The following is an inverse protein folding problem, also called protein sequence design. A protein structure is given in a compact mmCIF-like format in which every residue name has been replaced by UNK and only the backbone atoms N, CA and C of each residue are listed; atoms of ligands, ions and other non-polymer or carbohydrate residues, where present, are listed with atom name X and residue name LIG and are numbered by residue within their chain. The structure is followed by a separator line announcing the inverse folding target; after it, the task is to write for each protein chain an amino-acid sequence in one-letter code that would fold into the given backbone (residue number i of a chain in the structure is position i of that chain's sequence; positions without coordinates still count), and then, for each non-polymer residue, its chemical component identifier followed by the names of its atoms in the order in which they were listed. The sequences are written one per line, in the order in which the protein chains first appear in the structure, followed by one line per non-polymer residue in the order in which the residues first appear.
data_IF_609747658530
#
_entry.id   IF_609747658530
#
_cell.length_a   1.000
_cell.length_b   1.000
_cell.length_c   1.000
_cell.angle_alpha   90.00
_cell.angle_beta   90.00
_cell.angle_gamma   90.00
#
_symmetry.space_group_name_H-M   'P 1'
#
loop_
_entity.id
_entity.type
_entity.pdbx_description
1 polymer ?
#
# COMPACT_ATOMS: atom_id res chain seq x y z
N UNK A 1 48.48 52.81 -86.25
CA UNK A 1 49.04 51.42 -86.00
C UNK A 1 49.20 51.48 -84.72
N UNK A 2 48.97 51.08 -83.77
CA UNK A 2 48.08 49.61 -82.94
C UNK A 2 47.50 49.62 -81.92
N UNK A 3 46.29 49.06 -81.70
CA UNK A 3 45.22 48.73 -80.69
C UNK A 3 46.26 47.81 -79.11
N UNK A 4 46.29 47.89 -78.20
CA UNK A 4 45.81 47.05 -77.28
C UNK A 4 44.46 47.56 -76.00
N UNK A 5 43.68 47.06 -75.67
CA UNK A 5 42.57 46.48 -75.41
C UNK A 5 42.94 45.75 -73.35
N UNK A 6 41.80 46.32 -72.68
CA UNK A 6 41.45 45.73 -71.97
C UNK A 6 41.10 46.71 -70.65
N UNK A 7 40.45 46.53 -69.50
CA UNK A 7 39.31 45.22 -68.80
C UNK A 7 38.62 45.90 -68.18
N UNK A 8 37.15 45.77 -67.98
CA UNK A 8 36.05 46.39 -67.03
C UNK A 8 36.13 45.28 -65.89
N UNK A 9 36.15 45.70 -64.76
CA UNK A 9 35.91 45.01 -63.42
C UNK A 9 34.84 45.91 -62.30
N UNK A 10 33.44 44.75 -62.95
CA UNK A 10 32.61 45.22 -61.99
C UNK A 10 32.41 44.66 -60.61
N UNK A 11 32.59 45.50 -59.55
CA UNK A 11 32.91 45.02 -58.02
C UNK A 11 31.18 44.95 -57.52
N UNK A 12 30.95 43.33 -57.46
CA UNK A 12 30.15 42.95 -56.88
C UNK A 12 29.72 42.76 -54.94
N UNK A 13 29.05 43.89 -54.98
CA UNK A 13 28.74 44.46 -53.33
C UNK A 13 27.80 43.16 -52.64
N UNK A 14 28.40 42.48 -51.97
CA UNK A 14 27.91 41.32 -51.61
C UNK A 14 26.86 41.78 -49.89
N UNK A 15 25.38 41.85 -50.18
CA UNK A 15 24.51 42.71 -49.37
C UNK A 15 25.01 41.54 -48.23
N UNK A 16 24.51 42.17 -46.74
CA UNK A 16 24.67 40.98 -45.44
C UNK A 16 23.23 40.34 -45.19
N UNK A 17 23.71 38.92 -44.97
CA UNK A 17 23.02 38.01 -44.40
C UNK A 17 21.83 38.13 -43.38
N UNK A 18 20.49 37.53 -43.62
CA UNK A 18 19.33 37.91 -42.83
C UNK A 18 20.50 36.80 -41.43
N UNK A 19 20.01 37.32 -40.45
CA UNK A 19 19.74 36.50 -38.96
C UNK A 19 19.20 35.31 -38.79
N UNK A 20 19.83 34.15 -38.52
CA UNK A 20 19.28 32.64 -38.76
C UNK A 20 17.98 32.61 -37.84
N UNK A 21 16.81 31.96 -37.97
CA UNK A 21 15.55 31.80 -37.26
C UNK A 21 15.75 30.78 -35.68
N UNK A 22 15.46 31.59 -34.69
CA UNK A 22 16.09 30.72 -33.68
C UNK A 22 15.37 29.45 -33.63
N UNK A 23 16.17 28.34 -32.70
CA UNK A 23 15.95 27.35 -32.59
C UNK A 23 14.37 26.59 -31.78
N UNK A 24 13.94 25.99 -32.37
CA UNK A 24 12.43 25.69 -31.46
C UNK A 24 12.99 25.28 -30.46
N UNK A 25 11.53 25.84 -29.14
CA UNK A 25 11.63 25.21 -28.08
C UNK A 25 11.92 23.95 -27.24
N UNK A 26 13.22 23.16 -26.84
CA UNK A 26 13.13 22.12 -26.41
C UNK A 26 11.90 21.22 -26.17
N UNK A 27 11.42 19.97 -26.15
CA UNK A 27 10.43 19.16 -25.69
C UNK A 27 10.17 19.31 -24.24
N UNK A 28 9.20 19.85 -23.47
CA UNK A 28 9.09 19.50 -22.15
C UNK A 28 9.34 18.47 -21.76
N UNK A 29 9.92 18.03 -20.87
CA UNK A 29 10.46 16.70 -19.99
C UNK A 29 9.22 16.43 -19.68
N UNK A 30 9.06 15.26 -19.77
CA UNK A 30 7.50 14.38 -19.73
C UNK A 30 8.26 13.83 -17.98
N UNK A 31 8.33 14.42 -16.93
CA UNK A 31 8.90 13.47 -15.50
C UNK A 31 8.24 11.81 -15.49
N UNK A 32 9.00 11.22 -15.70
CA UNK A 32 8.46 9.65 -15.70
C UNK A 32 7.40 9.51 -14.31
N UNK A 33 6.36 8.59 -13.85
CA UNK A 33 5.30 8.82 -12.95
C UNK A 33 6.31 8.26 -11.99
N UNK A 34 6.18 8.68 -10.86
CA UNK A 34 6.52 8.93 -9.67
C UNK A 34 6.20 6.97 -9.37
N UNK A 35 7.71 6.42 -9.30
CA UNK A 35 7.23 5.08 -8.61
C UNK A 35 6.93 5.14 -6.85
N UNK A 36 5.83 4.44 -6.62
CA UNK A 36 5.86 4.46 -5.00
C UNK A 36 6.94 3.79 -4.03
N UNK A 37 7.18 4.33 -3.15
CA UNK A 37 8.08 3.64 -1.92
C UNK A 37 7.96 2.52 -1.65
N UNK A 38 7.92 1.18 -1.01
CA UNK A 38 8.00 0.44 -0.35
C UNK A 38 7.07 0.83 0.80
N UNK A 39 7.17 1.71 1.62
CA UNK A 39 6.35 2.27 2.79
C UNK A 39 5.14 3.01 2.26
N UNK A 40 5.02 3.93 1.08
CA UNK A 40 3.98 4.60 0.48
C UNK A 40 3.10 3.18 0.17
N UNK A 41 3.43 2.13 -0.48
CA UNK A 41 2.98 1.07 -0.93
C UNK A 41 2.11 0.25 0.08
N UNK A 42 2.79 -0.20 0.91
CA UNK A 42 1.99 -0.74 2.48
C UNK A 42 1.10 0.11 2.76
N UNK A 43 1.39 1.47 3.16
CA UNK A 43 0.55 2.67 3.62
C UNK A 43 -0.88 2.71 2.50
N UNK A 44 -0.79 2.54 1.02
CA UNK A 44 -1.88 2.35 0.24
C UNK A 44 -2.53 0.98 0.47
N UNK A 45 -2.04 -0.09 0.43
CA UNK A 45 -2.33 -1.29 0.68
C UNK A 45 -3.41 -1.66 2.03
N UNK A 46 -2.66 -1.27 3.22
CA UNK A 46 -3.65 -1.15 4.01
C UNK A 46 -4.55 -0.53 4.19
N UNK A 47 -4.65 0.48 4.21
CA UNK A 47 -5.61 1.90 3.66
C UNK A 47 -6.64 1.25 3.04
N UNK A 48 -6.39 0.45 1.75
CA UNK A 48 -7.47 -0.27 0.82
C UNK A 48 -8.06 -0.81 1.82
N UNK A 49 -7.81 -2.32 2.89
CA UNK A 49 -7.80 -3.64 3.13
C UNK A 49 -8.80 -2.64 4.92
N UNK A 50 -8.37 -1.95 5.29
CA UNK A 50 -9.01 -1.00 6.37
C UNK A 50 -10.62 -0.65 5.78
N UNK A 51 -10.59 0.37 4.56
CA UNK A 51 -11.65 0.94 3.78
C UNK A 51 -12.49 -0.21 3.15
N UNK A 52 -12.23 -1.58 3.04
CA UNK A 52 -13.04 -2.68 2.75
C UNK A 52 -13.30 -3.49 3.70
N UNK A 53 -13.19 -3.85 5.28
CA UNK A 53 -13.11 -4.03 6.41
C UNK A 53 -14.26 -3.18 7.60
N UNK A 54 -14.24 -1.53 6.86
CA UNK A 54 -15.39 -0.93 7.46
C UNK A 54 -16.08 -0.89 6.20
N UNK A 55 -16.29 -0.87 5.34
CA UNK A 55 -17.55 -0.83 4.30
C UNK A 55 -18.15 -2.66 4.92
N UNK A 56 -18.09 -3.29 5.56
CA UNK A 56 -18.02 -4.79 5.71
C UNK A 56 -19.10 -4.48 7.28
N UNK A 57 -18.51 -3.34 8.00
CA UNK A 57 -18.93 -3.21 9.04
C UNK A 57 -17.68 -4.25 10.33
N UNK A 58 -16.81 -4.52 9.86
CA UNK A 58 -15.96 -5.47 10.67
C UNK A 58 -14.95 -4.45 11.59
N UNK A 59 -14.72 -5.05 12.57
CA UNK A 59 -14.07 -4.41 13.87
C UNK A 59 -12.15 -4.47 13.02
N UNK A 60 -11.66 -3.70 12.78
CA UNK A 60 -10.57 -3.58 12.56
C UNK A 60 -10.01 -2.52 12.88
N UNK A 61 -7.98 -2.27 12.99
CA UNK A 61 -7.22 -1.49 13.16
C UNK A 61 -6.16 -1.52 12.18
N UNK A 62 -5.13 -0.69 12.53
CA UNK A 62 -3.91 -0.94 12.24
C UNK A 62 -2.57 -2.14 13.24
N UNK A 63 -1.92 -2.65 12.91
CA UNK A 63 -1.20 -3.14 13.50
C UNK A 63 -1.46 -4.63 13.78
N UNK A 64 -0.96 -5.47 14.57
CA UNK A 64 -1.32 -7.34 14.88
C UNK A 64 -1.28 -7.46 16.04
N UNK A 65 -2.18 -8.76 16.55
CA UNK A 65 -1.85 -9.26 17.57
C UNK A 65 -0.81 -10.40 17.61
N UNK A 66 -0.08 -10.30 18.39
CA UNK A 66 1.39 -10.80 18.75
C UNK A 66 0.74 -12.12 19.46
N UNK A 67 1.37 -13.30 19.56
CA UNK A 67 1.29 -14.42 20.65
C UNK A 67 0.36 -14.97 20.15
N UNK A 68 -0.84 -15.95 20.97
CA UNK A 68 -1.72 -16.25 20.65
C UNK A 68 -1.99 -17.38 19.50
N UNK A 69 -0.99 -17.54 18.50
CA UNK A 69 -1.12 -18.46 17.20
C UNK A 69 -1.92 -19.96 17.13
N UNK A 70 -2.32 -19.50 16.46
CA UNK A 70 -3.82 -20.59 16.25
C UNK A 70 -3.68 -21.08 15.24
N UNK A 71 -4.12 -20.43 13.84
CA UNK A 71 -3.51 -20.85 12.42
C UNK A 71 -2.99 -19.78 11.82
N UNK A 72 -2.18 -20.16 11.03
CA UNK A 72 -1.35 -19.15 10.10
C UNK A 72 -1.58 -19.94 8.63
N UNK A 73 -1.36 -18.44 7.93
CA UNK A 73 -1.78 -18.86 6.61
C UNK A 73 -2.73 -19.24 6.06
N UNK A 74 -3.51 -19.26 6.74
CA UNK A 74 -5.07 -19.64 6.47
C UNK A 74 -5.47 -19.71 4.78
N UNK A 75 -5.99 -20.90 4.24
CA UNK A 75 -5.65 -21.23 2.84
C UNK A 75 -7.34 -20.29 2.47
N UNK A 76 -7.38 -20.23 0.85
CA UNK A 76 -8.83 -19.77 0.42
C UNK A 76 -9.16 -18.34 1.30
N UNK A 77 -8.57 -17.62 1.44
CA UNK A 77 -9.17 -16.35 2.71
C UNK A 77 -8.35 -15.10 1.44
N UNK A 78 -9.21 -14.77 0.40
CA UNK A 78 -8.99 -13.79 -0.75
C UNK A 78 -9.08 -12.22 -0.56
N UNK A 79 -8.46 -11.91 0.74
CA UNK A 79 -8.17 -10.02 1.16
C UNK A 79 -8.74 -10.26 2.71
N UNK A 80 -8.54 -9.19 3.07
CA UNK A 80 -9.20 -8.68 4.70
C UNK A 80 -10.74 -9.47 5.63
N UNK A 81 -11.31 -9.21 4.08
CA UNK A 81 -12.89 -9.48 4.74
C UNK A 81 -13.35 -10.82 4.58
N UNK A 82 -11.82 -11.80 3.97
CA UNK A 82 -12.61 -12.73 4.31
C UNK A 82 -11.56 -13.69 5.22
N UNK A 83 -10.34 -12.80 5.64
CA UNK A 83 -9.72 -13.56 6.88
C UNK A 83 -10.77 -13.05 8.14
N UNK A 84 -11.00 -11.84 8.16
CA UNK A 84 -12.05 -11.68 8.98
C UNK A 84 -13.30 -12.99 9.70
N UNK A 85 -13.85 -13.01 8.37
CA UNK A 85 -15.21 -13.91 8.03
C UNK A 85 -14.55 -15.29 8.80
N UNK A 86 -13.06 -15.79 8.07
CA UNK A 86 -13.24 -17.25 8.39
C UNK A 86 -12.53 -17.19 10.20
N UNK A 87 -12.13 -15.65 10.44
CA UNK A 87 -12.50 -16.50 11.93
C UNK A 87 -13.36 -15.88 12.93
N UNK A 88 -14.21 -15.35 12.11
CA UNK A 88 -15.79 -15.37 13.12
C UNK A 88 -16.52 -16.46 13.02
N UNK A 89 -15.87 -17.35 11.71
CA UNK A 89 -16.63 -18.21 11.59
C UNK A 89 -15.93 -19.78 12.58
N UNK A 90 -14.45 -19.42 13.20
CA UNK A 90 -14.30 -20.50 13.99
C UNK A 90 -14.44 -20.53 15.43
N UNK A 91 -14.92 -21.09 16.09
CA UNK A 91 -15.21 -20.86 17.23
C UNK A 91 -13.97 -20.71 18.23
N UNK A 92 -12.66 -20.97 18.05
CA UNK A 92 -11.05 -20.83 18.34
C UNK A 92 -11.00 -19.72 18.30
N UNK A 93 -10.93 -18.84 17.19
CA UNK A 93 -10.35 -17.63 17.02
C UNK A 93 -11.06 -16.53 17.48
N UNK A 94 -10.38 -15.36 17.66
CA UNK A 94 -10.46 -14.41 18.51
C UNK A 94 -10.08 -13.20 18.18
N UNK A 95 -9.11 -13.19 17.47
CA UNK A 95 -8.38 -11.86 16.69
C UNK A 95 -8.11 -12.11 15.37
N UNK A 96 -8.12 -11.71 14.14
CA UNK A 96 -7.11 -11.98 13.00
C UNK A 96 -6.18 -10.92 12.62
N UNK A 97 -5.70 -11.35 11.86
CA UNK A 97 -4.21 -10.70 11.49
C UNK A 97 -4.53 -10.48 9.76
N UNK A 98 -4.42 -9.70 9.21
CA UNK A 98 -3.76 -10.07 7.50
C UNK A 98 -2.95 -8.82 7.53
N UNK A 99 -1.89 -9.43 6.76
CA UNK A 99 -0.90 -8.92 6.21
C UNK A 99 -0.93 -8.63 4.79
N UNK A 100 -0.82 -6.80 4.46
CA UNK A 100 -1.06 -6.29 3.38
C UNK A 100 -0.64 -6.58 1.71
N UNK A 101 0.47 -7.43 2.55
CA UNK A 101 1.74 -7.33 1.09
C UNK A 101 1.56 -8.46 0.48
N UNK A 102 1.76 -9.72 1.24
CA UNK A 102 1.88 -11.23 1.18
C UNK A 102 0.55 -11.66 0.92
N UNK A 103 -0.96 -10.96 1.13
CA UNK A 103 -2.41 -11.38 1.45
C UNK A 103 -2.18 -12.34 2.31
N UNK A 104 -1.82 -12.70 3.50
CA UNK A 104 -1.33 -13.52 4.52
C UNK A 104 -2.51 -13.21 5.61
N UNK A 105 -2.97 -14.38 5.82
CA UNK A 105 -3.97 -14.79 6.90
C UNK A 105 -3.82 -15.34 8.00
N UNK A 106 -4.06 -14.64 9.45
CA UNK A 106 -3.28 -15.56 10.44
C UNK A 106 -4.62 -15.10 11.63
N UNK A 107 -5.37 -16.38 12.11
CA UNK A 107 -6.02 -16.38 13.29
C UNK A 107 -5.33 -16.60 14.87
N UNK A 108 -5.61 -15.83 15.37
CA UNK A 108 -5.12 -16.15 16.69
C UNK A 108 -6.35 -16.30 17.86
N UNK A 109 -5.55 -16.98 18.80
CA UNK A 109 -6.95 -17.44 20.07
C UNK A 109 -7.39 -16.30 20.88
N UNK A 110 -7.52 -16.42 22.16
CA UNK A 110 -8.25 -15.01 22.74
C UNK A 110 -6.91 -14.43 23.39
N UNK A 111 -5.88 -15.36 24.22
CA UNK A 111 -4.63 -15.07 24.58
C UNK A 111 -3.90 -13.97 23.44
N UNK A 112 -3.22 -13.18 24.02
CA UNK A 112 -1.89 -12.91 23.26
C UNK A 112 -1.83 -10.90 23.68
N UNK A 113 -1.05 -9.93 22.82
CA UNK A 113 -1.30 -8.90 22.91
C UNK A 113 -1.17 -7.92 21.74
N UNK A 114 -1.76 -7.16 21.65
CA UNK A 114 -1.25 -6.01 20.73
C UNK A 114 -0.11 -4.95 20.40
N UNK A 115 0.42 -5.07 18.95
CA UNK A 115 1.28 -4.47 18.46
C UNK A 115 0.77 -3.47 17.30
N UNK A 116 0.69 -2.05 17.54
CA UNK A 116 1.00 -1.00 16.51
C UNK A 116 1.60 -0.87 15.57
N UNK A 117 2.77 -0.97 15.93
CA UNK A 117 3.94 -0.73 14.93
C UNK A 117 3.89 -1.62 13.88
N UNK A 118 3.30 -2.65 13.52
CA UNK A 118 3.24 -3.49 12.24
C UNK A 118 2.65 -3.20 11.41
N UNK A 119 3.45 -2.02 10.65
CA UNK A 119 2.90 -1.35 9.49
C UNK A 119 2.08 -1.93 8.29
N UNK A 120 2.41 -3.30 8.00
CA UNK A 120 2.38 -3.95 6.95
C UNK A 120 1.21 -5.10 7.63
N UNK A 121 0.20 -5.02 8.65
CA UNK A 121 -0.88 -5.83 9.09
C UNK A 121 -1.92 -4.80 9.36
N UNK A 122 -3.32 -5.51 9.09
CA UNK A 122 -4.42 -5.04 9.66
C UNK A 122 -4.94 -6.04 10.76
N UNK A 123 -5.56 -6.07 11.81
CA UNK A 123 -6.19 -6.78 12.45
C UNK A 123 -7.42 -6.03 12.97
N UNK A 124 -8.03 -7.28 13.70
CA UNK A 124 -9.30 -6.97 14.08
C UNK A 124 -10.08 -8.38 15.11
N UNK A 125 -10.60 -8.10 15.99
CA UNK A 125 -11.17 -8.98 17.13
C UNK A 125 -13.19 -9.35 16.38
N UNK A 126 -13.14 -10.41 16.59
CA UNK A 126 -14.57 -10.91 16.42
C UNK A 126 -15.77 -10.36 17.48
N UNK A 127 -17.27 -10.48 17.26
CA UNK A 127 -18.12 -10.18 18.07
C UNK A 127 -18.01 -10.71 19.26
N UNK A 128 -17.59 -12.03 19.16
CA UNK A 128 -17.35 -12.51 20.78
C UNK A 128 -16.62 -12.05 21.45
N UNK A 129 -15.43 -11.43 20.99
CA UNK A 129 -14.46 -10.98 22.29
C UNK A 129 -14.49 -9.66 22.34
N UNK A 130 -15.60 -8.70 21.56
CA UNK A 130 -15.77 -7.42 22.16
C UNK A 130 -17.72 -7.47 22.63
N UNK A 131 -18.38 -8.40 22.37
CA UNK A 131 -19.26 -8.38 22.67
C UNK A 131 -19.42 -8.29 24.52
N UNK A 132 -20.14 -7.79 25.37
CA UNK A 132 -20.03 -7.83 26.97
C UNK A 132 -21.09 -8.81 27.29
N UNK A 133 -21.51 -9.84 26.21
CA UNK A 133 -22.56 -11.08 27.45
C UNK A 133 -20.68 -11.93 27.39
N UNK A 134 -19.67 -12.29 26.64
CA UNK A 134 -18.22 -12.73 26.81
C UNK A 134 -18.03 -12.80 27.93
N UNK A 135 -18.46 -11.26 29.02
CA UNK A 135 -18.04 -11.22 30.34
C UNK A 135 -18.71 -11.92 31.42
N UNK A 136 -18.65 -13.34 30.81
CA UNK A 136 -19.21 -14.45 31.72
C UNK A 136 -18.02 -14.90 32.55
N UNK A 137 -18.37 -14.29 33.65
CA UNK A 137 -17.26 -14.69 35.00
C UNK A 137 -16.91 -15.88 34.71
N UNK A 138 -15.39 -16.27 34.76
CA UNK A 138 -14.68 -17.94 35.15
C UNK A 138 -15.60 -18.52 36.07
N UNK A 139 -15.71 -19.54 36.10
CA UNK A 139 -16.40 -20.37 37.18
C UNK A 139 -15.61 -20.25 38.29
N UNK A 140 -15.45 -20.16 39.57
CA UNK A 140 -15.07 -20.11 40.75
C UNK A 140 -14.03 -21.32 40.68
N UNK A 141 -12.66 -20.96 40.77
CA UNK A 141 -11.86 -22.54 40.68
C UNK A 141 -12.26 -22.36 42.13
N UNK A 142 -12.52 -24.12 42.38
CA UNK A 142 -13.20 -24.99 43.45
C UNK A 142 -11.76 -24.92 44.29
N UNK A 143 -11.40 -24.57 44.97
CA UNK A 143 -10.35 -24.56 45.96
C UNK A 143 -11.09 -25.80 46.20
N UNK A 144 -10.55 -27.14 46.14
CA UNK A 144 -10.86 -28.18 46.50
C UNK A 144 -10.20 -28.64 47.64
N UNK A 145 -11.13 -29.29 48.98
CA UNK A 145 -10.65 -29.93 50.09
C UNK A 145 -9.40 -30.65 49.75
N UNK A 146 -8.60 -30.34 50.36
CA UNK A 146 -7.58 -31.55 51.73
C UNK A 146 -6.78 -30.99 52.30
#
# INVERSE_FOLDING_TARGET
AALFVGLAAAQSGAAPTPPAPAPPPAPLGSTPPKELTDDELIQVERNKAMATLQAGSIHHQKGVWVYGDYQNDVPDTNGPMDCAKACEKDPNCYHYNYQVIKHRCDLKAEGGGYNEDANDWVTGNVARFTSPAAATPAPPKTAGEL
#
